data_IF_355806698527
#
_entry.id   IF_355806698527
#
_cell.length_a   1.000
_cell.length_b   1.000
_cell.length_c   1.000
_cell.angle_alpha   90.00
_cell.angle_beta   90.00
_cell.angle_gamma   90.00
#
_symmetry.space_group_name_H-M   'P 1'
#
loop_
_entity.id
_entity.type
_entity.pdbx_description
1 polymer ?
#
# COMPACT_ATOMS: atom_id res chain seq x y z
N UNK A 1 9.55 -36.64 -46.02
CA UNK A 1 9.14 -37.21 -45.22
C UNK A 1 8.14 -36.23 -44.13
N UNK A 2 7.11 -36.51 -43.63
CA UNK A 2 6.32 -35.65 -42.96
C UNK A 2 7.20 -35.12 -42.04
N UNK A 3 6.79 -33.74 -42.29
CA UNK A 3 6.81 -32.65 -40.60
C UNK A 3 5.64 -32.73 -39.96
N UNK A 4 4.90 -33.93 -39.57
CA UNK A 4 3.95 -33.56 -38.97
C UNK A 4 3.70 -33.88 -37.78
N UNK A 5 3.57 -33.28 -36.48
CA UNK A 5 4.04 -33.49 -35.42
C UNK A 5 5.42 -33.24 -35.09
N UNK A 6 6.12 -32.10 -34.72
CA UNK A 6 6.33 -31.86 -33.32
C UNK A 6 5.47 -32.18 -32.00
N UNK A 7 5.63 -32.57 -31.47
CA UNK A 7 4.65 -32.63 -30.29
C UNK A 7 4.66 -31.50 -29.16
N UNK A 8 3.33 -30.66 -29.32
CA UNK A 8 3.44 -29.81 -28.41
C UNK A 8 3.84 -29.54 -27.04
N UNK A 9 4.32 -30.77 -26.55
CA UNK A 9 4.72 -30.73 -25.59
C UNK A 9 6.73 -31.04 -25.32
N UNK A 10 7.20 -30.80 -26.31
CA UNK A 10 8.50 -31.20 -26.94
C UNK A 10 9.08 -29.41 -26.08
N UNK A 11 9.76 -29.62 -25.50
CA UNK A 11 10.57 -28.54 -24.80
C UNK A 11 10.88 -27.61 -25.78
N UNK A 12 11.76 -27.72 -27.07
CA UNK A 12 11.98 -26.73 -28.15
C UNK A 12 10.53 -26.24 -28.66
N UNK A 13 9.56 -26.78 -28.64
CA UNK A 13 8.32 -26.21 -29.40
C UNK A 13 7.85 -25.00 -28.25
N UNK A 14 7.89 -25.37 -26.79
CA UNK A 14 7.59 -24.41 -25.91
C UNK A 14 8.53 -23.28 -25.88
N UNK A 15 9.91 -23.60 -25.83
CA UNK A 15 10.88 -22.46 -26.18
C UNK A 15 10.32 -21.32 -27.61
N UNK A 16 10.53 -22.19 -28.75
CA UNK A 16 9.97 -20.91 -29.41
C UNK A 16 8.95 -20.62 -29.40
N UNK A 17 7.51 -21.21 -29.10
CA UNK A 17 6.61 -20.65 -28.39
C UNK A 17 6.57 -19.03 -27.70
N UNK A 18 7.66 -19.29 -26.46
CA UNK A 18 7.76 -18.20 -25.40
C UNK A 18 8.33 -17.14 -26.22
N UNK A 19 9.81 -17.33 -27.15
CA UNK A 19 10.39 -16.48 -28.24
C UNK A 19 9.47 -15.66 -28.66
N UNK A 20 8.71 -16.14 -29.65
CA UNK A 20 7.30 -15.56 -30.33
C UNK A 20 6.40 -14.79 -29.30
N UNK A 21 6.23 -15.52 -28.19
CA UNK A 21 5.16 -14.57 -27.75
C UNK A 21 5.77 -13.38 -26.99
N UNK A 22 7.39 -12.99 -26.73
CA UNK A 22 8.29 -12.11 -26.15
C UNK A 22 8.51 -10.75 -27.76
N UNK A 23 8.77 -11.57 -28.39
CA UNK A 23 9.07 -10.64 -30.29
C UNK A 23 7.82 -9.95 -30.29
N UNK A 24 6.82 -11.04 -30.17
CA UNK A 24 5.36 -10.25 -30.39
C UNK A 24 5.15 -9.09 -28.72
N UNK A 25 5.67 -9.04 -27.85
CA UNK A 25 5.29 -7.92 -26.79
C UNK A 25 5.95 -6.57 -27.19
N UNK A 26 7.54 -7.63 -27.25
CA UNK A 26 8.24 -5.87 -27.89
C UNK A 26 7.59 -5.39 -28.89
N UNK A 27 7.07 -6.25 -30.23
CA UNK A 27 6.64 -5.72 -31.49
C UNK A 27 5.44 -4.64 -30.85
N UNK A 28 4.97 -5.24 -30.18
CA UNK A 28 3.28 -4.27 -29.86
C UNK A 28 3.78 -3.14 -28.72
N UNK A 29 4.78 -3.00 -27.84
CA UNK A 29 5.05 -1.58 -27.26
C UNK A 29 6.01 -0.44 -28.19
N UNK A 30 7.05 -1.20 -29.41
CA UNK A 30 7.14 0.06 -30.36
C UNK A 30 6.07 0.22 -30.60
N UNK A 31 4.69 -0.59 -31.65
CA UNK A 31 3.52 0.09 -32.04
C UNK A 31 3.21 0.99 -31.41
N UNK A 32 2.97 0.64 -30.14
CA UNK A 32 2.41 2.10 -29.04
C UNK A 32 3.06 3.40 -29.12
N UNK A 33 4.51 2.86 -28.90
CA UNK A 33 5.62 3.90 -28.78
C UNK A 33 5.16 4.87 -30.36
N UNK A 34 5.12 4.14 -31.03
CA UNK A 34 5.09 4.93 -32.45
C UNK A 34 3.85 5.84 -32.58
N UNK A 35 2.77 5.09 -31.66
CA UNK A 35 1.56 6.31 -31.73
C UNK A 35 1.62 7.10 -30.76
N UNK A 36 2.35 6.74 -29.78
CA UNK A 36 2.57 8.22 -28.84
C UNK A 36 3.09 9.22 -28.95
N UNK A 37 3.97 8.78 -30.26
CA UNK A 37 5.03 9.98 -30.76
C UNK A 37 4.50 10.78 -32.15
N UNK A 38 3.15 10.18 -32.23
CA UNK A 38 2.38 10.99 -33.49
C UNK A 38 1.34 11.90 -32.73
N UNK A 39 1.13 11.18 -31.56
CA UNK A 39 -0.10 12.02 -30.35
C UNK A 39 0.70 12.67 -29.22
N UNK A 40 1.76 13.08 -29.51
CA UNK A 40 2.59 13.72 -28.31
C UNK A 40 1.74 14.56 -27.61
N UNK A 41 1.23 15.43 -27.94
CA UNK A 41 0.34 16.32 -27.04
C UNK A 41 -0.86 16.19 -26.64
N UNK A 42 -1.30 14.86 -27.15
CA UNK A 42 -2.48 14.15 -26.34
C UNK A 42 -2.24 13.24 -24.92
N UNK A 43 -0.75 12.88 -24.69
CA UNK A 43 0.23 12.54 -23.88
C UNK A 43 1.12 13.54 -22.85
N UNK A 44 1.01 14.91 -22.93
CA UNK A 44 1.57 15.96 -22.30
C UNK A 44 3.08 15.32 -22.46
N UNK A 45 3.30 14.66 -23.32
CA UNK A 45 4.87 14.58 -24.21
C UNK A 45 5.78 15.60 -24.81
N UNK A 46 5.76 17.24 -24.48
CA UNK A 46 5.90 17.97 -25.21
C UNK A 46 7.38 18.13 -25.49
N UNK A 47 8.31 17.15 -25.07
CA UNK A 47 9.51 17.07 -25.45
C UNK A 47 10.23 16.06 -26.94
N UNK A 48 8.79 15.48 -27.12
CA UNK A 48 8.82 14.85 -28.70
C UNK A 48 8.82 15.44 -29.73
N UNK A 49 9.86 14.98 -31.01
CA UNK A 49 10.21 16.57 -31.56
C UNK A 49 8.51 15.80 -32.67
N UNK A 50 7.99 17.27 -33.38
CA UNK A 50 7.16 17.45 -34.29
C UNK A 50 8.40 17.73 -35.52
N UNK A 51 8.93 16.77 -36.20
CA UNK A 51 9.47 16.66 -37.00
C UNK A 51 8.32 16.63 -38.16
N UNK A 52 8.67 16.52 -39.86
CA UNK A 52 7.57 16.27 -40.69
C UNK A 52 7.27 14.76 -40.75
N UNK A 53 8.01 13.82 -40.48
CA UNK A 53 8.05 12.26 -40.48
C UNK A 53 7.16 12.44 -39.11
N UNK A 54 7.07 12.85 -38.22
CA UNK A 54 5.72 12.61 -37.19
C UNK A 54 4.60 13.36 -36.78
N UNK A 55 4.43 14.19 -37.90
CA UNK A 55 3.71 14.92 -38.45
C UNK A 55 2.08 14.13 -37.32
N UNK A 56 1.06 14.38 -36.70
CA UNK A 56 0.26 14.00 -36.10
C UNK A 56 -1.01 13.88 -37.55
N UNK A 57 -1.67 12.51 -37.47
CA UNK A 57 -2.65 12.04 -38.40
C UNK A 57 -3.89 12.71 -37.91
N UNK A 58 -4.62 13.00 -39.40
CA UNK A 58 -5.83 13.21 -39.35
C UNK A 58 -6.77 12.61 -38.99
N UNK A 59 -6.46 11.84 -37.84
CA UNK A 59 -7.45 11.08 -36.89
C UNK A 59 -7.31 11.40 -35.87
N UNK A 60 -8.86 11.11 -35.43
CA UNK A 60 -8.92 10.93 -33.63
C UNK A 60 -8.13 10.07 -33.09
N UNK A 61 -7.24 10.34 -31.87
CA UNK A 61 -6.70 9.42 -30.87
C UNK A 61 -7.06 8.08 -30.64
N UNK A 62 -8.62 8.06 -30.45
CA UNK A 62 -9.22 7.16 -29.69
C UNK A 62 -9.71 5.80 -31.29
N UNK A 63 -9.53 6.74 -32.07
CA UNK A 63 -9.89 5.81 -33.09
C UNK A 63 -8.76 5.29 -33.63
N UNK A 64 -7.09 5.73 -33.95
CA UNK A 64 -6.04 5.34 -34.18
C UNK A 64 -6.16 4.05 -33.23
N UNK A 65 -5.83 4.72 -31.68
CA UNK A 65 -5.82 3.44 -31.12
C UNK A 65 -6.81 2.38 -31.31
N UNK A 66 -7.86 1.98 -31.19
CA UNK A 66 -8.85 1.21 -31.91
C UNK A 66 -8.34 0.43 -33.43
N UNK A 67 -7.92 1.56 -34.10
CA UNK A 67 -7.26 0.48 -35.04
C UNK A 67 -6.18 -0.17 -34.85
N UNK A 68 -5.42 0.36 -34.42
CA UNK A 68 -3.84 -0.31 -33.59
C UNK A 68 -4.28 -1.56 -32.73
N UNK A 69 -5.00 -1.68 -31.83
CA UNK A 69 -5.95 -2.46 -31.11
C UNK A 69 -6.46 -3.74 -32.41
N UNK A 70 -6.49 -3.62 -33.37
CA UNK A 70 -7.65 -4.32 -34.10
C UNK A 70 -6.19 -4.90 -34.79
N UNK A 71 -5.30 -4.23 -35.45
CA UNK A 71 -3.99 -4.28 -35.96
C UNK A 71 -3.68 -5.38 -35.11
N UNK A 72 -2.90 -5.52 -34.15
CA UNK A 72 -2.59 -6.19 -33.22
C UNK A 72 -3.17 -7.64 -32.92
N UNK A 73 -4.71 -8.08 -32.46
CA UNK A 73 -5.39 -9.10 -32.28
C UNK A 73 -5.33 -9.49 -33.63
N UNK A 74 -5.22 -9.12 -34.65
CA UNK A 74 -5.28 -9.96 -36.16
C UNK A 74 -3.70 -10.62 -36.43
N UNK A 75 -2.50 -9.44 -35.70
CA UNK A 75 -1.61 -10.38 -35.62
C UNK A 75 -0.75 -11.21 -34.83
N UNK A 76 -1.53 -11.20 -33.74
CA UNK A 76 -1.18 -12.63 -32.77
C UNK A 76 -2.47 -13.83 -33.33
N UNK A 77 -3.78 -13.81 -33.95
CA UNK A 77 -4.77 -14.44 -34.59
C UNK A 77 -3.54 -15.05 -35.48
N UNK A 78 -3.10 -14.65 -36.53
CA UNK A 78 -1.44 -14.84 -37.71
C UNK A 78 -0.94 -15.85 -37.00
N UNK A 79 -0.49 -15.58 -35.87
CA UNK A 79 0.48 -16.34 -35.32
C UNK A 79 0.38 -17.27 -34.77
N UNK A 80 -1.36 -17.42 -34.74
CA UNK A 80 -1.79 -18.72 -33.41
C UNK A 80 -1.76 -18.57 -32.33
N UNK A 81 -1.55 -17.19 -31.45
CA UNK A 81 -1.65 -17.32 -30.10
C UNK A 81 -2.93 -16.25 -29.72
N UNK A 82 -3.40 -17.37 -28.61
CA UNK A 82 -4.89 -16.49 -28.47
C UNK A 82 -4.48 -14.83 -27.78
N UNK A 83 -4.84 -13.68 -27.92
CA UNK A 83 -5.22 -12.36 -27.61
C UNK A 83 -5.68 -12.50 -26.29
N UNK A 84 -4.78 -12.24 -24.86
CA UNK A 84 -5.53 -11.57 -23.88
C UNK A 84 -5.47 -10.42 -23.85
N UNK A 85 -6.19 -9.17 -23.58
CA UNK A 85 -6.50 -7.84 -23.24
C UNK A 85 -5.49 -7.49 -22.36
N UNK A 86 -4.95 -8.37 -21.30
CA UNK A 86 -4.08 -7.65 -20.13
C UNK A 86 -2.89 -7.69 -20.47
N UNK A 87 -2.60 -9.25 -20.81
CA UNK A 87 -1.04 -9.06 -20.90
C UNK A 87 -0.64 -8.52 -22.44
N UNK A 88 -1.62 -8.74 -22.99
CA UNK A 88 -1.27 -8.37 -24.34
C UNK A 88 -1.11 -7.26 -24.99
N UNK A 89 -2.06 -6.04 -24.34
CA UNK A 89 -2.54 -4.84 -24.86
C UNK A 89 -2.32 -3.91 -23.74
N UNK A 90 -3.13 -4.31 -22.13
CA UNK A 90 -2.80 -3.46 -21.24
C UNK A 90 -1.46 -3.44 -20.40
N UNK A 91 -0.90 -4.44 -20.14
CA UNK A 91 0.47 -4.38 -20.23
C UNK A 91 1.67 -3.72 -20.38
N UNK A 92 1.75 -3.83 -22.20
CA UNK A 92 2.29 -3.27 -23.51
C UNK A 92 1.95 -1.66 -23.17
N UNK A 93 0.62 -1.34 -23.18
CA UNK A 93 0.62 0.23 -22.64
C UNK A 93 1.21 0.72 -21.46
N UNK A 94 1.35 0.41 -20.75
CA UNK A 94 1.97 0.59 -19.09
C UNK A 94 3.41 0.35 -19.32
N UNK A 95 4.16 -0.55 -20.12
CA UNK A 95 5.23 -0.89 -20.39
C UNK A 95 6.02 0.91 -21.66
N UNK A 96 5.07 0.91 -22.27
CA UNK A 96 5.33 2.15 -23.18
C UNK A 96 5.25 3.55 -23.06
N UNK A 97 4.51 3.56 -21.45
CA UNK A 97 4.39 5.03 -20.43
C UNK A 97 5.32 5.29 -19.76
N UNK A 98 6.01 3.96 -19.26
CA UNK A 98 6.64 4.22 -18.51
C UNK A 98 8.62 5.30 -18.48
N UNK A 99 8.71 5.63 -17.48
CA UNK A 99 9.69 6.92 -17.74
C UNK A 99 10.71 6.82 -18.37
N UNK A 100 11.10 4.49 -18.18
CA UNK A 100 12.65 4.15 -19.16
C UNK A 100 11.97 4.70 -20.44
N UNK A 101 10.65 4.36 -20.72
CA UNK A 101 10.12 3.90 -22.42
C UNK A 101 10.41 5.70 -22.78
N UNK A 102 9.68 6.13 -21.60
CA UNK A 102 10.16 7.80 -22.27
C UNK A 102 11.08 8.52 -22.46
N UNK A 103 12.31 8.06 -21.92
CA UNK A 103 13.85 8.14 -21.99
C UNK A 103 14.08 7.42 -23.35
N UNK A 104 13.94 7.06 -23.43
CA UNK A 104 14.50 5.96 -24.95
C UNK A 104 13.87 6.78 -26.08
N UNK A 105 12.59 7.15 -25.96
CA UNK A 105 12.00 8.79 -27.33
C UNK A 105 12.68 9.83 -26.67
N UNK A 106 13.27 10.03 -25.94
CA UNK A 106 13.93 11.46 -26.08
C UNK A 106 15.41 10.78 -26.26
N UNK A 107 15.59 9.87 -26.88
CA UNK A 107 16.99 9.24 -27.13
C UNK A 107 18.09 9.68 -26.17
N UNK A 108 17.74 8.84 -25.00
CA UNK A 108 18.29 8.90 -23.74
C UNK A 108 18.87 10.13 -23.03
N UNK A 109 17.91 11.04 -23.40
CA UNK A 109 18.36 12.19 -22.92
C UNK A 109 17.19 12.42 -21.84
N UNK A 110 17.60 11.80 -20.96
CA UNK A 110 16.70 12.38 -19.10
C UNK A 110 16.90 13.70 -18.61
N UNK A 111 17.73 14.41 -19.49
CA UNK A 111 17.83 16.13 -19.03
C UNK A 111 16.62 16.31 -19.50
N UNK A 112 16.64 16.57 -20.97
CA UNK A 112 15.64 16.98 -21.72
C UNK A 112 14.01 16.44 -21.15
N UNK A 113 14.19 15.16 -21.49
CA UNK A 113 12.78 14.46 -20.31
C UNK A 113 12.24 15.15 -19.40
N UNK A 114 12.89 15.32 -18.38
CA UNK A 114 13.21 16.00 -17.01
C UNK A 114 12.33 17.58 -17.12
N UNK A 115 13.14 18.06 -17.92
CA UNK A 115 12.87 19.57 -18.15
C UNK A 115 11.17 20.08 -18.98
N UNK A 116 10.98 18.73 -19.52
CA UNK A 116 9.78 19.48 -20.04
C UNK A 116 8.65 19.30 -19.04
N UNK A 117 8.24 18.84 -18.28
CA UNK A 117 7.77 18.69 -16.82
C UNK A 117 8.31 20.19 -15.97
N UNK A 118 6.94 20.36 -15.26
CA UNK A 118 7.15 21.30 -14.34
C UNK A 118 8.21 21.33 -13.57
N UNK A 119 9.11 22.61 -13.15
CA UNK A 119 10.01 22.73 -12.54
C UNK A 119 9.70 22.07 -11.45
N UNK A 120 8.71 22.32 -10.50
CA UNK A 120 8.91 21.91 -9.14
C UNK A 120 8.77 19.96 -8.73
N UNK A 121 8.40 18.99 -10.13
CA UNK A 121 8.55 17.93 -9.98
C UNK A 121 10.16 17.43 -10.46
N UNK A 122 11.01 18.18 -10.93
CA UNK A 122 12.21 18.31 -11.54
C UNK A 122 13.14 17.11 -10.55
N UNK A 123 13.36 17.52 -9.02
CA UNK A 123 13.90 16.59 -8.20
C UNK A 123 13.74 15.21 -8.06
N UNK A 124 12.18 15.24 -8.12
CA UNK A 124 11.67 13.50 -7.68
C UNK A 124 12.02 12.87 -8.95
N UNK A 125 11.71 13.45 -9.94
CA UNK A 125 12.22 13.04 -11.31
C UNK A 125 13.68 12.20 -11.05
N UNK A 126 14.48 13.46 -11.34
CA UNK A 126 16.02 12.73 -10.87
C UNK A 126 15.76 11.68 -10.14
N UNK A 127 15.43 11.69 -8.99
CA UNK A 127 15.38 10.25 -8.13
C UNK A 127 14.97 9.20 -8.07
N UNK A 128 13.73 9.30 -9.36
CA UNK A 128 13.25 8.22 -9.90
C UNK A 128 14.19 7.08 -10.84
N UNK A 129 15.13 8.26 -11.81
CA UNK A 129 16.18 7.39 -12.46
C UNK A 129 17.59 7.00 -11.47
N UNK A 130 17.94 8.02 -10.72
CA UNK A 130 19.06 7.64 -9.80
C UNK A 130 18.76 6.41 -8.84
N UNK A 131 17.02 6.15 -8.34
CA UNK A 131 16.51 4.99 -8.06
C UNK A 131 17.00 4.18 -8.68
N UNK A 132 16.82 4.14 -10.10
CA UNK A 132 16.50 2.63 -11.24
C UNK A 132 14.81 2.26 -10.97
N UNK A 133 14.19 3.08 -10.79
CA UNK A 133 12.40 3.00 -10.65
C UNK A 133 11.96 3.70 -11.99
N UNK A 134 12.78 3.77 -13.08
CA UNK A 134 12.07 4.61 -14.41
C UNK A 134 11.18 3.35 -15.13
N UNK A 135 11.42 2.23 -15.00
CA UNK A 135 10.98 1.11 -15.60
C UNK A 135 9.55 0.54 -15.18
N UNK A 136 9.46 1.35 -13.54
CA UNK A 136 7.92 1.05 -12.94
C UNK A 136 7.18 1.93 -12.55
N UNK A 137 7.46 3.34 -13.32
CA UNK A 137 6.90 4.69 -13.07
C UNK A 137 6.38 4.89 -14.09
N UNK A 138 4.71 4.56 -14.13
CA UNK A 138 4.32 5.21 -15.10
C UNK A 138 3.47 6.42 -15.60
N UNK A 139 4.14 7.08 -16.14
CA UNK A 139 3.38 8.40 -16.69
C UNK A 139 1.65 8.24 -16.89
N UNK A 140 0.89 9.18 -16.54
CA UNK A 140 -0.11 9.41 -17.28
C UNK A 140 -0.50 11.10 -17.26
N UNK A 141 -0.94 11.58 -18.48
CA UNK A 141 -1.37 13.02 -18.57
C UNK A 141 -2.29 13.19 -17.69
N UNK A 142 -2.16 14.40 -17.33
CA UNK A 142 -3.39 15.49 -16.50
C UNK A 142 -4.52 15.15 -16.95
N UNK A 143 -4.41 15.45 -18.00
CA UNK A 143 -6.20 15.55 -18.89
C UNK A 143 -6.68 14.48 -18.74
N UNK A 144 -6.52 13.39 -18.58
CA UNK A 144 -7.22 11.94 -17.85
C UNK A 144 -7.85 12.10 -17.21
N UNK A 145 -7.59 13.02 -15.89
CA UNK A 145 -8.14 13.00 -14.46
C UNK A 145 -9.41 13.85 -14.27
N UNK A 146 -10.07 13.83 -13.82
CA UNK A 146 -11.99 14.41 -13.97
C UNK A 146 -12.30 14.32 -12.52
N UNK A 147 -13.28 15.04 -11.89
CA UNK A 147 -13.96 14.82 -10.58
C UNK A 147 -13.07 14.84 -9.41
N UNK A 148 -12.17 15.69 -9.17
CA UNK A 148 -11.21 16.01 -8.33
C UNK A 148 -11.71 16.35 -7.09
N UNK A 149 -12.09 15.72 -6.02
CA UNK A 149 -12.17 15.76 -5.08
C UNK A 149 -11.49 15.36 -3.58
N UNK A 150 -11.34 16.59 -2.67
CA UNK A 150 -10.28 16.65 -1.89
C UNK A 150 -10.50 15.66 -0.48
N UNK A 151 -10.01 14.56 0.09
CA UNK A 151 -10.13 13.55 0.54
C UNK A 151 -9.79 13.86 2.37
N UNK A 152 -8.57 14.47 1.74
CA UNK A 152 -7.76 14.59 3.37
C UNK A 152 -6.41 15.18 3.31
N UNK A 153 -5.69 15.75 4.09
CA UNK A 153 -4.85 15.59 4.29
C UNK A 153 -4.22 15.48 5.64
N UNK A 154 -2.49 14.81 5.54
CA UNK A 154 -2.16 14.21 6.85
C UNK A 154 -1.34 15.64 7.33
N UNK A 155 -0.41 14.83 8.15
CA UNK A 155 0.92 16.16 8.60
C UNK A 155 1.80 16.12 7.54
N UNK A 156 2.20 15.48 6.20
CA UNK A 156 2.90 15.75 5.49
C UNK A 156 2.55 15.42 4.07
N UNK A 157 1.06 15.30 3.44
CA UNK A 157 0.87 15.30 2.12
C UNK A 157 -1.03 15.68 1.95
N UNK A 158 -1.18 15.54 1.00
CA UNK A 158 -3.04 15.98 0.67
C UNK A 158 -3.12 14.21 -0.66
N UNK A 159 -4.55 13.89 -0.04
CA UNK A 159 -5.13 13.16 -0.97
C UNK A 159 -6.50 13.50 -1.59
N UNK A 160 -6.58 13.46 -2.60
CA UNK A 160 -7.53 13.35 -3.40
C UNK A 160 -8.12 11.99 -4.08
N UNK A 161 -9.01 12.19 -4.12
CA UNK A 161 -10.00 11.59 -5.06
C UNK A 161 -10.30 11.92 -6.45
N UNK A 162 -10.25 11.13 -8.20
CA UNK A 162 -10.30 11.43 -9.21
C UNK A 162 -10.88 10.13 -9.98
N UNK A 163 -11.53 10.83 -10.82
CA UNK A 163 -11.80 9.43 -11.62
C UNK A 163 -11.16 9.98 -13.13
N UNK A 164 -10.11 8.51 -13.07
CA UNK A 164 -9.35 8.66 -14.63
C UNK A 164 -9.59 7.74 -15.74
N UNK A 165 -9.72 8.27 -16.90
CA UNK A 165 -10.22 7.58 -18.17
C UNK A 165 -9.00 7.56 -18.66
N UNK A 166 -8.79 6.41 -18.92
CA UNK A 166 -7.59 5.53 -19.83
C UNK A 166 -7.84 5.60 -21.54
N UNK A 167 -7.84 6.07 -22.11
CA UNK A 167 -7.70 6.03 -24.20
C UNK A 167 -7.47 5.05 -24.40
N UNK A 168 -6.73 4.17 -24.03
CA UNK A 168 -5.79 2.42 -24.43
C UNK A 168 -7.43 1.50 -23.53
N UNK A 169 -8.28 1.83 -22.40
CA UNK A 169 -8.60 0.56 -21.97
C UNK A 169 -9.71 -0.14 -22.74
N UNK A 170 -9.37 -1.25 -22.76
CA UNK A 170 -10.12 -1.98 -23.84
C UNK A 170 -11.28 -1.76 -23.35
N UNK A 171 -12.44 -1.68 -24.38
CA UNK A 171 -13.67 -1.84 -24.70
C UNK A 171 -14.12 -3.11 -24.55
N UNK A 172 -15.29 -2.65 -22.96
CA UNK A 172 -15.93 -3.85 -22.82
C UNK A 172 -17.63 -4.06 -23.92
N UNK A 173 -17.54 -5.51 -23.98
CA UNK A 173 -18.89 -5.78 -24.98
C UNK A 173 -20.02 -4.44 -25.28
N UNK A 174 -19.67 -3.69 -26.68
CA UNK A 174 -20.80 -2.54 -26.29
C UNK A 174 -20.06 -1.09 -26.18
N UNK A 175 -19.27 -0.79 -25.62
CA UNK A 175 -18.21 0.07 -24.84
C UNK A 175 -17.14 0.74 -26.25
N UNK A 176 -16.83 1.93 -25.78
CA UNK A 176 -16.10 2.33 -26.78
C UNK A 176 -14.44 2.84 -25.56
N UNK A 177 -13.37 2.77 -26.71
CA UNK A 177 -12.52 2.97 -25.98
C UNK A 177 -12.29 4.70 -25.61
N UNK A 178 -11.63 4.79 -24.61
CA UNK A 178 -11.80 6.29 -23.59
C UNK A 178 -12.89 6.63 -23.09
N UNK A 179 -13.76 5.25 -22.36
CA UNK A 179 -15.12 5.64 -21.61
C UNK A 179 -15.51 5.08 -20.61
N UNK A 180 -14.35 4.47 -19.99
CA UNK A 180 -14.48 3.94 -18.95
C UNK A 180 -13.53 4.68 -17.52
N UNK A 181 -14.53 4.97 -16.96
CA UNK A 181 -13.94 5.94 -15.61
C UNK A 181 -13.46 4.72 -14.59
N UNK A 182 -12.33 5.50 -13.63
CA UNK A 182 -11.68 4.35 -12.53
C UNK A 182 -11.31 5.23 -11.13
N UNK A 183 -11.85 5.24 -10.56
CA UNK A 183 -12.00 5.87 -9.12
C UNK A 183 -10.37 5.53 -8.71
N UNK A 184 -9.61 6.76 -8.44
CA UNK A 184 -8.66 6.41 -8.01
C UNK A 184 -7.81 7.75 -7.11
N UNK A 185 -6.76 7.48 -5.97
CA UNK A 185 -6.35 8.77 -5.10
C UNK A 185 -4.95 8.93 -5.84
N UNK A 186 -5.51 10.45 -5.70
CA UNK A 186 -3.97 11.77 -5.85
C UNK A 186 -3.50 12.00 -4.60
N UNK A 187 -1.88 11.10 -4.60
CA UNK A 187 -1.40 11.74 -3.34
C UNK A 187 -0.24 13.04 -4.06
N UNK A 188 -0.20 13.95 -2.94
CA UNK A 188 0.52 14.92 -3.47
C UNK A 188 2.39 14.17 -3.09
N UNK A 189 3.53 14.39 -3.75
CA UNK A 189 4.07 13.79 -3.74
C UNK A 189 4.98 15.24 -3.10
N UNK A 190 6.07 15.13 -2.06
CA UNK A 190 7.35 16.32 -1.81
C UNK A 190 8.62 15.41 -1.87
N UNK A 191 9.40 15.96 -1.80
CA UNK A 191 10.98 15.51 -1.68
C UNK A 191 11.43 14.17 -0.61
N UNK A 192 10.34 13.99 0.16
CA UNK A 192 10.31 13.12 1.28
C UNK A 192 9.88 11.99 0.82
N UNK A 193 8.90 11.84 -0.07
CA UNK A 193 8.03 10.81 -0.66
C UNK A 193 9.01 9.69 -1.68
N UNK A 194 9.77 10.40 -1.54
CA UNK A 194 10.83 9.41 -2.67
C UNK A 194 11.29 7.85 -1.80
N UNK A 195 11.41 7.76 -0.45
CA UNK A 195 11.33 6.85 0.01
C UNK A 195 10.22 5.84 -0.04
N UNK A 196 8.83 6.48 0.50
CA UNK A 196 7.66 6.15 0.56
C UNK A 196 7.46 5.30 -0.65
N UNK A 197 7.84 5.81 -2.31
CA UNK A 197 7.90 4.99 -3.97
C UNK A 197 9.09 4.32 -3.48
N UNK A 198 10.17 4.72 -3.19
CA UNK A 198 11.35 3.02 -3.37
C UNK A 198 11.08 2.13 -2.36
N UNK A 199 10.25 1.90 -1.43
CA UNK A 199 10.06 1.11 0.02
C UNK A 199 8.98 0.47 -0.97
N UNK A 200 7.52 1.13 -1.59
CA UNK A 200 6.65 0.59 -2.01
C UNK A 200 6.76 -0.27 -3.81
N UNK A 201 8.18 -0.03 -4.49
CA UNK A 201 8.50 -0.48 -5.34
C UNK A 201 9.33 -1.62 -5.18
N UNK A 202 9.90 -1.99 -3.61
CA UNK A 202 10.80 -2.87 -3.62
C UNK A 202 9.68 -4.02 -2.91
N UNK A 203 8.61 -3.75 -2.10
CA UNK A 203 8.27 -4.33 -1.12
C UNK A 203 6.76 -4.98 -2.11
N UNK A 204 6.59 -5.03 -3.17
CA UNK A 204 5.92 -5.86 -4.00
C UNK A 204 4.41 -5.20 -3.75
N UNK A 205 4.11 -3.76 -2.89
CA UNK A 205 3.32 -3.48 -2.93
C UNK A 205 2.45 -2.59 -4.29
N UNK A 206 2.71 -3.68 -4.92
CA UNK A 206 2.27 -3.54 -6.36
C UNK A 206 0.62 -3.03 -7.12
N UNK A 207 -0.01 -4.03 -5.72
CA UNK A 207 -1.02 -3.17 -5.78
C UNK A 207 -1.85 -2.49 -6.08
N UNK A 208 -1.36 -1.12 -4.87
CA UNK A 208 -2.24 -0.13 -5.07
C UNK A 208 -1.38 1.00 -5.70
N UNK A 209 -0.25 1.10 -6.20
CA UNK A 209 0.38 2.11 -7.11
C UNK A 209 0.22 1.81 -8.60
N UNK A 210 -0.16 2.89 -9.52
CA UNK A 210 -0.46 2.90 -10.67
C UNK A 210 0.44 3.01 -11.44
N UNK A 211 0.74 4.45 -10.89
CA UNK A 211 2.33 5.39 -11.41
C UNK A 211 1.81 6.90 -11.23
N UNK A 212 2.41 7.80 -11.84
CA UNK A 212 2.42 9.05 -11.67
C UNK A 212 1.93 10.50 -12.56
N UNK A 213 2.00 11.65 -12.09
CA UNK A 213 1.05 12.66 -12.98
C UNK A 213 1.29 13.83 -12.24
N UNK A 214 1.52 15.03 -12.66
CA UNK A 214 1.88 16.43 -12.96
C UNK A 214 0.54 17.10 -12.80
N UNK A 215 -0.02 17.67 -11.62
CA UNK A 215 -1.27 18.59 -11.28
C UNK A 215 -1.01 19.92 -12.40
N UNK A 216 -1.17 20.51 -13.72
CA UNK A 216 -1.32 21.27 -14.63
C UNK A 216 -1.23 22.92 -13.78
N UNK A 217 -2.16 22.85 -13.11
CA UNK A 217 -2.29 24.17 -12.30
C UNK A 217 -1.44 24.57 -11.07
N UNK A 218 -1.31 23.56 -10.29
CA UNK A 218 -0.12 23.75 -9.39
C UNK A 218 0.81 23.36 -9.69
N UNK A 219 1.40 22.59 -10.43
CA UNK A 219 2.94 21.91 -11.24
C UNK A 219 2.76 20.79 -10.05
N UNK A 220 2.14 20.35 -9.09
CA UNK A 220 3.17 19.75 -7.96
C UNK A 220 2.97 18.17 -8.57
N UNK A 221 3.71 17.44 -8.72
CA UNK A 221 3.72 15.82 -8.44
C UNK A 221 3.02 14.87 -7.65
N UNK A 222 1.96 14.44 -8.57
CA UNK A 222 1.33 13.31 -7.50
C UNK A 222 1.35 11.78 -7.99
N UNK A 223 1.49 11.26 -7.22
CA UNK A 223 1.32 9.36 -6.65
C UNK A 223 -0.02 9.30 -7.63
N UNK A 224 -0.03 8.11 -8.09
CA UNK A 224 -1.72 7.27 -8.65
C UNK A 224 -1.98 6.13 -7.63
N UNK A 225 -3.27 6.10 -6.79
CA UNK A 225 -3.31 4.82 -5.99
C UNK A 225 -4.96 4.39 -6.10
N UNK A 226 -4.81 3.26 -5.83
CA UNK A 226 -5.92 2.60 -6.09
C UNK A 226 -6.94 3.52 -4.47
N UNK A 227 -8.16 3.71 -5.20
CA UNK A 227 -8.61 4.71 -4.56
C UNK A 227 -9.70 3.22 -3.43
N UNK A 228 -9.14 3.68 -1.85
CA UNK A 228 -9.89 2.92 -1.17
C UNK A 228 -11.12 2.85 -0.46
N UNK A 229 -12.20 2.16 -1.56
CA UNK A 229 -13.30 2.62 -1.01
C UNK A 229 -14.16 1.97 0.09
N UNK A 230 -13.66 1.60 0.69
CA UNK A 230 -13.79 0.68 1.65
C UNK A 230 -13.80 1.66 3.39
N UNK A 231 -12.48 2.19 2.92
CA UNK A 231 -11.51 3.50 3.94
C UNK A 231 -10.55 2.63 4.04
N UNK A 232 -9.93 2.93 6.09
CA UNK A 232 -8.97 2.02 6.61
C UNK A 232 -9.50 1.47 7.12
N UNK A 233 -8.46 0.71 8.35
CA UNK A 233 -8.91 -0.29 9.20
C UNK A 233 -9.67 0.26 10.39
N UNK A 234 -9.22 1.54 10.76
CA UNK A 234 -9.85 2.07 12.11
C UNK A 234 -11.39 2.65 11.65
N UNK A 235 -11.51 2.78 10.66
CA UNK A 235 -13.14 2.97 10.05
C UNK A 235 -13.82 1.72 9.96
N UNK A 236 -13.00 0.78 9.73
CA UNK A 236 -13.38 -0.55 10.07
C UNK A 236 -13.72 -1.30 11.33
N UNK A 237 -12.86 -1.05 12.10
CA UNK A 237 -13.19 -1.31 13.70
C UNK A 237 -14.34 -0.70 14.37
N UNK A 238 -14.57 0.93 14.28
CA UNK A 238 -15.61 1.64 14.31
C UNK A 238 -16.90 0.99 13.99
N UNK A 239 -16.85 0.76 12.53
CA UNK A 239 -18.61 -0.02 11.57
C UNK A 239 -18.62 -1.55 12.75
N UNK A 240 -17.76 -2.21 13.13
CA UNK A 240 -17.81 -3.64 13.49
C UNK A 240 -18.62 -3.75 14.79
N UNK A 241 -19.75 -4.05 14.74
CA UNK A 241 -20.71 -4.08 15.67
C UNK A 241 -20.84 -5.88 16.06
N UNK A 242 -20.70 -6.36 14.74
CA UNK A 242 -20.56 -8.07 15.18
C UNK A 242 -19.34 -8.95 14.08
N UNK A 243 -17.96 -8.48 14.50
CA UNK A 243 -17.10 -9.01 13.70
C UNK A 243 -17.05 -11.03 14.26
N UNK A 244 -16.16 -11.36 13.46
CA UNK A 244 -15.91 -13.03 13.92
C UNK A 244 -14.37 -13.57 13.68
N UNK A 245 -13.99 -14.41 15.22
CA UNK A 245 -12.80 -14.56 15.24
C UNK A 245 -11.74 -15.11 14.25
N UNK A 246 -12.68 -15.75 12.71
CA UNK A 246 -12.17 -15.64 11.56
C UNK A 246 -11.93 -14.63 10.40
N UNK A 247 -12.41 -13.75 11.00
CA UNK A 247 -12.30 -12.27 9.98
C UNK A 247 -10.69 -11.52 10.59
N UNK A 248 -11.01 -11.54 11.90
CA UNK A 248 -9.90 -11.15 12.76
C UNK A 248 -8.61 -11.69 12.64
N UNK A 249 -8.57 -12.88 13.03
CA UNK A 249 -7.36 -14.26 12.52
C UNK A 249 -6.78 -13.76 10.99
N UNK A 250 -7.87 -13.86 9.69
CA UNK A 250 -7.82 -13.45 8.73
C UNK A 250 -6.82 -11.93 8.00
N UNK A 251 -7.75 -11.02 9.02
CA UNK A 251 -6.80 -9.72 9.15
C UNK A 251 -5.79 -9.75 9.75
N UNK A 252 -5.45 -10.31 10.74
CA UNK A 252 -4.06 -10.44 11.07
C UNK A 252 -2.76 -11.25 10.47
N UNK A 253 -3.50 -12.17 9.67
CA UNK A 253 -2.35 -13.15 8.90
C UNK A 253 -2.05 -12.10 7.91
N UNK A 254 -3.07 -11.53 7.10
CA UNK A 254 -2.58 -10.59 5.92
C UNK A 254 -1.48 -9.59 6.91
N UNK A 255 -1.64 -8.93 7.32
CA UNK A 255 -0.98 -7.95 8.08
C UNK A 255 0.27 -8.45 8.46
N UNK A 256 0.20 -9.59 9.14
CA UNK A 256 1.39 -10.43 9.61
C UNK A 256 2.50 -10.91 8.31
N UNK A 257 2.29 -11.50 7.51
CA UNK A 257 2.65 -11.61 6.28
C UNK A 257 3.34 -10.43 5.84
N UNK A 258 2.66 -9.62 5.24
CA UNK A 258 2.60 -7.98 4.74
C UNK A 258 3.98 -7.54 5.52
N UNK A 259 4.21 -7.60 6.43
CA UNK A 259 5.18 -7.20 7.75
C UNK A 259 6.44 -8.20 7.86
N UNK A 260 5.95 -9.44 7.56
CA UNK A 260 7.32 -10.26 7.37
C UNK A 260 8.13 -9.65 6.35
N UNK A 261 7.33 -9.88 4.99
CA UNK A 261 8.07 -9.53 3.70
C UNK A 261 8.87 -8.24 3.64
N UNK A 262 8.32 -7.11 4.45
CA UNK A 262 8.81 -6.13 4.28
C UNK A 262 10.37 -6.09 5.55
N UNK A 263 10.37 -7.15 6.54
CA UNK A 263 11.46 -7.39 7.67
C UNK A 263 12.00 -8.05 7.12
N UNK A 264 11.64 -9.73 6.56
CA UNK A 264 12.77 -10.46 5.89
C UNK A 264 13.59 -10.57 4.60
N UNK A 265 12.01 -10.19 3.36
CA UNK A 265 12.95 -9.93 2.18
C UNK A 265 13.37 -8.97 1.80
N UNK A 266 13.10 -7.43 2.40
CA UNK A 266 13.37 -6.09 1.72
C UNK A 266 14.23 -5.87 3.40
N UNK A 267 14.50 -6.13 4.09
CA UNK A 267 15.29 -5.69 5.70
C UNK A 267 15.05 -4.57 5.76
N UNK A 268 13.68 -3.69 5.80
CA UNK A 268 13.24 -2.30 6.41
C UNK A 268 12.47 -2.69 7.74
N UNK A 269 11.85 -1.48 8.45
CA UNK A 269 11.12 -1.40 9.33
C UNK A 269 10.23 -0.42 9.00
N UNK A 270 8.90 -0.26 9.33
CA UNK A 270 7.53 0.46 8.53
C UNK A 270 7.83 1.55 9.43
N UNK A 271 7.61 1.52 11.17
CA UNK A 271 7.76 2.67 11.92
C UNK A 271 6.61 3.51 11.82
N UNK A 272 5.57 3.55 11.31
CA UNK A 272 4.33 4.15 11.52
C UNK A 272 3.03 3.50 11.05
N UNK A 273 3.23 1.81 12.47
CA UNK A 273 1.89 1.11 12.15
C UNK A 273 1.04 1.43 12.81
N UNK A 274 -0.30 2.12 11.96
CA UNK A 274 -1.64 2.18 12.85
C UNK A 274 -2.83 2.09 11.88
N UNK A 275 -3.69 1.70 12.98
CA UNK A 275 -4.91 1.47 12.16
C UNK A 275 -5.36 2.38 10.81
N UNK A 276 -4.94 3.83 11.21
CA UNK A 276 -5.50 4.50 10.07
C UNK A 276 -4.55 4.53 8.64
N UNK A 277 -3.34 3.77 8.80
CA UNK A 277 -2.59 3.79 7.49
C UNK A 277 -2.61 1.93 7.04
N UNK A 278 -3.94 1.04 7.19
CA UNK A 278 -4.03 0.11 7.15
C UNK A 278 -5.07 0.62 5.92
N UNK A 279 -5.21 0.56 4.58
CA UNK A 279 -6.19 0.87 3.45
C UNK A 279 -6.90 -0.79 3.54
N UNK A 280 -8.11 -0.69 3.74
CA UNK A 280 -9.06 -1.77 2.94
C UNK A 280 -9.54 -1.55 1.55
N UNK A 281 -9.02 -2.75 0.47
CA UNK A 281 -9.33 -2.70 -0.28
C UNK A 281 -9.41 -3.90 -1.06
N UNK A 282 -10.91 -4.20 -2.04
CA UNK A 282 -11.43 -5.50 -2.44
C UNK A 282 -11.33 -6.33 -1.57
N UNK A 283 -11.38 -6.36 -0.21
CA UNK A 283 -11.66 -7.24 1.09
C UNK A 283 -9.84 -7.80 0.98
N UNK A 284 -9.58 -6.80 1.08
CA UNK A 284 -7.81 -7.35 1.48
C UNK A 284 -7.39 -6.03 2.10
N UNK A 285 -6.44 -5.89 3.05
CA UNK A 285 -5.48 -5.20 3.81
C UNK A 285 -4.32 -4.73 3.56
N UNK A 286 -4.00 -3.68 3.12
CA UNK A 286 -2.75 -3.11 2.76
C UNK A 286 -2.14 -1.94 3.68
N UNK A 287 -0.87 -2.52 4.32
CA UNK A 287 0.23 -1.22 5.20
C UNK A 287 0.52 -0.07 4.10
N UNK A 288 0.13 1.55 4.46
CA UNK A 288 0.75 2.24 3.84
C UNK A 288 1.40 2.97 4.45
N UNK A 289 1.97 4.85 3.98
CA UNK A 289 2.90 5.10 4.41
C UNK A 289 4.07 4.91 4.95
N UNK A 290 4.82 4.12 3.88
CA UNK A 290 5.93 3.91 3.96
C UNK A 290 7.52 5.30 4.08
N UNK A 291 6.65 6.51 4.25
CA UNK A 291 7.77 7.36 4.38
C UNK A 291 8.93 7.74 5.30
N UNK A 292 8.89 6.63 6.71
CA UNK A 292 9.42 6.52 7.52
C UNK A 292 10.37 5.31 7.52
N UNK A 293 9.82 4.93 6.48
CA UNK A 293 10.37 3.05 6.40
C UNK A 293 12.31 3.61 6.39
N UNK A 294 12.63 2.15 7.10
CA UNK A 294 14.42 2.95 6.80
C UNK A 294 14.78 0.94 7.13
N UNK A 295 16.04 0.90 7.43
CA UNK A 295 16.60 -0.26 7.68
C UNK A 295 16.35 -0.29 9.24
N UNK A 296 17.15 -1.26 10.21
CA UNK A 296 16.60 -0.63 11.31
C UNK A 296 18.04 -0.56 12.32
N UNK A 297 19.32 -0.90 11.35
CA UNK A 297 20.66 0.01 11.36
C UNK A 297 21.00 1.31 11.55
N UNK A 298 19.96 2.16 10.11
CA UNK A 298 20.13 3.29 9.80
C UNK A 298 19.18 4.18 10.26
N UNK A 299 17.62 3.37 11.39
CA UNK A 299 16.97 4.07 11.98
C UNK A 299 17.46 4.16 13.51
N UNK A 300 18.15 3.07 13.98
CA UNK A 300 18.78 3.23 15.11
C UNK A 300 19.63 4.65 15.55
N UNK A 301 20.37 5.26 14.23
CA UNK A 301 21.75 6.10 14.32
C UNK A 301 21.28 7.27 14.11
N UNK A 302 20.22 7.18 13.45
CA UNK A 302 19.64 8.48 12.94
C UNK A 302 18.27 9.02 13.96
N UNK A 303 17.65 8.19 14.99
CA UNK A 303 17.02 8.43 15.97
C UNK A 303 18.03 9.15 16.98
N UNK A 304 18.80 8.20 17.29
CA UNK A 304 20.24 8.15 18.16
C UNK A 304 20.73 9.98 17.93
N UNK A 305 20.98 9.96 17.07
CA UNK A 305 21.77 11.19 16.59
C UNK A 305 20.96 12.61 16.65
N UNK A 306 19.48 12.28 15.98
CA UNK A 306 18.65 13.46 16.01
C UNK A 306 17.55 13.41 17.58
N UNK A 307 17.71 12.90 18.15
CA UNK A 307 16.80 12.51 19.33
C UNK A 307 15.23 12.73 19.03
N UNK A 308 14.60 12.26 17.83
CA UNK A 308 13.57 12.76 16.89
C UNK A 308 12.92 11.36 16.77
N UNK A 309 11.79 11.37 17.19
CA UNK A 309 11.15 10.03 16.90
C UNK A 309 9.77 10.09 15.97
N UNK A 310 9.57 9.29 15.33
CA UNK A 310 8.11 9.43 14.42
C UNK A 310 7.02 8.19 14.54
N UNK A 311 5.94 8.25 14.97
CA UNK A 311 4.88 7.49 14.41
C UNK A 311 3.66 8.03 15.18
N UNK A 312 2.79 7.05 15.81
CA UNK A 312 1.19 7.74 16.71
C UNK A 312 1.84 6.62 18.27
N UNK A 313 1.64 7.69 19.20
CA UNK A 313 0.70 7.16 20.43
C UNK A 313 -0.36 6.21 20.30
N UNK A 314 -0.91 5.32 21.15
CA UNK A 314 -0.26 4.57 21.63
C UNK A 314 1.03 3.08 20.48
N UNK A 315 0.99 3.68 19.31
CA UNK A 315 1.42 2.50 18.58
C UNK A 315 3.13 2.06 19.32
N UNK A 316 3.83 3.01 19.17
CA UNK A 316 5.25 3.29 19.11
C UNK A 316 5.47 2.40 20.45
N UNK A 317 6.60 1.61 20.21
CA UNK A 317 7.04 0.74 21.09
C UNK A 317 7.74 1.04 22.02
N UNK A 318 8.04 0.89 23.54
CA UNK A 318 8.90 1.42 24.24
C UNK A 318 10.40 1.62 24.37
N UNK A 319 10.90 0.65 23.66
CA UNK A 319 11.85 0.93 23.07
C UNK A 319 12.33 1.97 22.07
N UNK A 320 11.64 2.61 21.96
CA UNK A 320 11.87 3.90 20.47
C UNK A 320 12.01 4.84 21.15
N UNK A 321 11.60 5.09 22.35
CA UNK A 321 12.24 6.28 23.39
C UNK A 321 13.49 6.45 23.68
N UNK A 322 14.42 5.51 23.47
CA UNK A 322 15.91 5.20 23.45
C UNK A 322 16.89 4.71 22.37
N UNK A 323 15.84 5.62 21.14
CA UNK A 323 16.13 5.92 20.11
C UNK A 323 16.36 4.52 19.18
N UNK A 324 15.74 3.49 20.21
CA UNK A 324 16.32 1.71 19.16
C UNK A 324 15.11 1.15 18.43
N UNK A 325 14.99 1.30 17.16
CA UNK A 325 13.90 0.82 16.54
C UNK A 325 14.14 -0.34 15.67
N UNK A 326 13.57 -1.24 15.54
CA UNK A 326 13.61 -2.50 14.83
C UNK A 326 12.41 -3.14 14.65
N UNK A 327 12.73 -4.32 14.01
CA UNK A 327 11.26 -4.66 13.01
C UNK A 327 10.56 -5.49 14.56
N UNK A 328 11.35 -5.65 15.68
CA UNK A 328 10.09 -6.01 16.38
C UNK A 328 9.45 -4.92 17.26
N UNK A 329 9.92 -3.26 17.09
CA UNK A 329 8.76 -2.01 16.98
C UNK A 329 7.81 -2.30 16.11
N UNK A 330 8.09 -2.75 15.31
CA UNK A 330 6.47 -3.04 14.32
C UNK A 330 5.78 -3.80 15.11
N UNK A 331 5.84 -4.88 15.52
CA UNK A 331 5.26 -6.27 15.99
C UNK A 331 4.63 -5.75 17.09
N UNK A 332 5.17 -4.75 17.50
CA UNK A 332 4.37 -3.62 18.92
C UNK A 332 3.61 -3.08 18.42
N UNK A 333 3.49 -2.42 17.36
CA UNK A 333 2.26 -1.81 16.74
C UNK A 333 1.55 -2.79 16.35
N UNK A 334 1.80 -3.84 15.50
CA UNK A 334 0.71 -5.00 15.08
C UNK A 334 0.01 -5.30 16.43
N UNK A 335 0.70 -5.45 17.54
CA UNK A 335 0.09 -5.69 19.15
C UNK A 335 -1.18 -4.78 19.40
N UNK A 336 -1.12 -3.78 19.07
CA UNK A 336 -1.56 -2.58 19.31
C UNK A 336 -3.45 -2.57 18.37
N UNK A 337 -2.54 -2.93 17.44
CA UNK A 337 -3.99 -3.47 16.14
C UNK A 337 -5.01 -4.78 16.66
N UNK A 338 -3.76 -5.54 17.01
CA UNK A 338 -4.70 -6.99 17.49
C UNK A 338 -5.74 -6.69 18.57
N UNK A 339 -4.92 -5.97 19.39
CA UNK A 339 -5.69 -5.50 20.54
C UNK A 339 -7.18 -4.80 20.25
N UNK A 340 -7.13 -3.42 19.41
CA UNK A 340 -8.09 -2.78 18.67
C UNK A 340 -9.22 -3.24 18.11
N UNK A 341 -8.78 -4.82 17.33
CA UNK A 341 -9.59 -5.67 16.61
C UNK A 341 -10.73 -6.69 17.43
N UNK A 342 -10.26 -6.88 18.79
CA UNK A 342 -11.05 -7.40 19.61
C UNK A 342 -12.07 -6.60 20.54
N UNK A 343 -11.25 -5.53 20.93
CA UNK A 343 -11.57 -4.24 22.38
C UNK A 343 -12.14 -2.97 21.67
N UNK A 344 -12.58 -3.51 20.06
CA UNK A 344 -13.45 -1.93 19.57
C UNK A 344 -12.87 -0.82 19.59
N UNK A 345 -11.86 -0.34 20.50
CA UNK A 345 -11.53 1.08 21.14
C UNK A 345 -10.45 1.63 19.74
N UNK A 346 -10.69 2.77 19.85
CA UNK A 346 -9.97 3.42 18.84
C UNK A 346 -9.58 5.06 19.75
N UNK A 347 -8.33 5.19 19.44
CA UNK A 347 -7.23 5.92 19.90
C UNK A 347 -7.28 7.23 19.47
N UNK A 348 -7.54 7.97 20.42
CA UNK A 348 -7.55 9.57 19.96
C UNK A 348 -6.24 10.76 19.53
N UNK A 349 -6.11 11.74 19.30
CA UNK A 349 -5.20 12.42 19.87
C UNK A 349 -4.15 11.93 20.92
N UNK A 350 -2.74 12.39 21.15
CA UNK A 350 -2.17 11.39 22.25
C UNK A 350 -2.32 12.41 23.54
N UNK A 351 -2.81 14.03 23.81
CA UNK A 351 -3.26 14.52 24.49
C UNK A 351 -4.38 14.22 24.91
N UNK A 352 -5.50 13.89 24.50
CA UNK A 352 -6.77 13.32 24.71
C UNK A 352 -6.42 12.00 25.89
N UNK A 353 -5.06 11.31 24.77
CA UNK A 353 -4.97 9.90 25.75
C UNK A 353 -4.51 10.13 27.11
N UNK A 354 -3.68 11.20 27.42
CA UNK A 354 -2.88 11.51 28.33
C UNK A 354 -3.70 12.14 29.44
N UNK A 355 -4.89 13.18 29.04
CA UNK A 355 -5.97 13.37 30.09
C UNK A 355 -6.56 12.27 30.81
N UNK A 356 -6.59 10.91 30.07
CA UNK A 356 -7.10 9.91 31.06
C UNK A 356 -6.91 8.53 30.31
N UNK A 357 -5.54 8.42 30.76
CA UNK A 357 -4.88 6.82 29.96
C UNK A 357 -5.89 5.87 30.84
N UNK A 358 -6.33 5.67 31.90
CA UNK A 358 -7.20 4.84 32.42
C UNK A 358 -8.01 4.20 31.41
N UNK A 359 -8.51 5.39 30.78
CA UNK A 359 -10.14 5.13 29.81
C UNK A 359 -9.52 4.29 28.76
N UNK A 360 -8.38 4.85 27.97
CA UNK A 360 -7.60 4.34 27.12
C UNK A 360 -6.40 2.84 27.24
N UNK A 361 -6.77 2.39 28.55
CA UNK A 361 -5.74 0.97 28.79
C UNK A 361 -6.39 -0.11 28.32
N UNK A 362 -4.64 -0.80 27.63
CA UNK A 362 -5.09 -2.52 27.72
C UNK A 362 -4.91 -3.00 28.29
N UNK A 363 -5.60 -4.01 28.46
CA UNK A 363 -6.07 -5.31 29.06
C UNK A 363 -6.91 -6.48 28.65
N UNK A 364 -6.88 -7.53 29.44
CA UNK A 364 -7.56 -8.52 29.24
C UNK A 364 -8.62 -8.42 28.54
N UNK A 365 -9.53 -8.75 27.64
CA UNK A 365 -10.92 -8.63 26.75
C UNK A 365 -11.31 -9.45 27.08
N UNK A 366 -12.55 -9.66 28.29
CA UNK A 366 -13.55 -10.73 28.51
C UNK A 366 -14.22 -11.13 27.66
N UNK A 367 -14.40 -12.50 27.26
CA UNK A 367 -15.13 -13.35 26.64
C UNK A 367 -14.23 -13.52 25.24
N UNK A 368 -12.94 -13.10 25.10
CA UNK A 368 -11.81 -13.37 24.46
C UNK A 368 -10.75 -14.65 24.29
N UNK A 369 -11.00 -15.30 23.40
CA UNK A 369 -9.81 -16.81 23.65
C UNK A 369 -8.66 -16.41 24.16
N UNK A 370 -8.12 -16.92 25.48
CA UNK A 370 -6.89 -17.16 25.90
C UNK A 370 -5.80 -16.80 24.96
N UNK A 371 -5.86 -17.82 23.87
CA UNK A 371 -4.58 -18.15 23.38
C UNK A 371 -4.48 -16.72 22.14
N UNK A 372 -5.51 -16.04 22.09
CA UNK A 372 -5.19 -15.04 21.08
C UNK A 372 -5.00 -13.48 22.10
N UNK A 373 -5.21 -13.41 23.25
CA UNK A 373 -4.83 -12.47 23.59
C UNK A 373 -3.59 -12.73 24.47
N UNK A 374 -2.98 -14.12 24.79
CA UNK A 374 -1.72 -14.20 25.16
C UNK A 374 -0.38 -14.28 24.02
N UNK A 375 -1.01 -14.29 22.34
CA UNK A 375 -0.45 -13.60 21.02
C UNK A 375 -0.31 -12.27 21.56
N UNK A 376 -1.06 -11.61 21.48
CA UNK A 376 -1.72 -10.01 21.31
C UNK A 376 -0.60 -9.30 22.72
N UNK A 377 -0.54 -9.94 23.76
CA UNK A 377 0.28 -9.85 24.80
C UNK A 377 1.74 -9.33 24.55
N UNK A 378 2.12 -10.95 24.10
CA UNK A 378 3.74 -11.54 23.38
C UNK A 378 3.89 -10.15 22.39
N UNK A 379 2.89 -9.89 21.34
CA UNK A 379 3.23 -8.66 20.99
C UNK A 379 3.88 -7.30 21.73
N UNK A 380 3.43 -7.23 22.95
CA UNK A 380 3.25 -5.72 23.84
C UNK A 380 4.21 -6.45 24.78
N UNK A 381 5.05 -7.12 24.78
CA UNK A 381 5.92 -7.59 25.63
C UNK A 381 7.17 -6.08 25.79
N UNK A 382 7.28 -5.21 27.38
CA UNK A 382 8.78 -4.30 27.05
C UNK A 382 9.72 -4.57 26.42
N UNK A 383 10.21 -5.95 26.51
CA UNK A 383 11.42 -6.27 26.12
C UNK A 383 11.56 -6.74 24.50
N UNK A 384 11.98 -6.10 23.23
CA UNK A 384 12.02 -6.72 21.99
C UNK A 384 12.15 -8.02 21.71
N UNK A 385 12.97 -8.47 22.64
CA UNK A 385 13.40 -9.59 22.13
C UNK A 385 12.49 -10.48 22.73
N UNK A 386 11.58 -10.48 23.17
CA UNK A 386 10.81 -11.27 24.13
C UNK A 386 9.72 -11.72 22.88
N UNK A 387 9.49 -10.56 22.41
CA UNK A 387 8.08 -10.74 21.08
C UNK A 387 8.29 -11.53 19.99
N UNK A 388 7.55 -12.22 19.54
CA UNK A 388 7.45 -12.79 18.44
C UNK A 388 7.89 -12.11 17.28
N UNK A 389 8.56 -13.17 16.27
CA UNK A 389 8.41 -12.00 14.96
C UNK A 389 6.87 -12.10 14.32
N UNK A 390 7.36 -11.55 13.16
CA UNK A 390 5.98 -11.18 12.17
C UNK A 390 5.52 -12.53 11.40
N UNK A 391 6.46 -13.44 11.11
CA UNK A 391 5.79 -14.82 10.18
C UNK A 391 5.29 -15.17 11.30
N UNK A 392 5.88 -15.48 12.63
CA UNK A 392 5.43 -16.35 13.55
C UNK A 392 4.23 -16.09 13.55
N UNK A 393 3.84 -14.92 13.66
CA UNK A 393 2.20 -14.35 13.94
C UNK A 393 1.41 -14.78 12.91
N UNK A 394 1.69 -14.57 11.80
CA UNK A 394 1.64 -14.87 10.52
C UNK A 394 0.76 -16.30 10.50
N UNK A 395 1.76 -17.45 10.97
CA UNK A 395 1.93 -18.70 10.80
C UNK A 395 0.74 -19.22 12.02
N UNK A 396 0.76 -18.86 13.27
CA UNK A 396 -0.07 -18.84 13.88
C UNK A 396 -1.90 -18.56 13.77
N UNK A 397 -2.06 -17.61 13.32
CA UNK A 397 -3.20 -16.77 12.78
C UNK A 397 -3.84 -17.52 11.52
N UNK A 398 -3.11 -17.63 10.79
CA UNK A 398 -3.67 -18.30 9.65
C UNK A 398 -4.08 -20.38 10.10
N UNK A 399 -3.12 -20.91 10.82
CA UNK A 399 -3.41 -22.24 11.20
C UNK A 399 -4.65 -21.43 12.12
N UNK A 400 -5.34 -20.45 12.47
CA UNK A 400 -6.67 -20.28 13.16
C UNK A 400 -7.70 -19.81 12.85
N UNK A 401 -7.33 -19.25 11.77
CA UNK A 401 -8.49 -18.41 10.17
C UNK A 401 -8.84 -19.95 9.73
N UNK A 402 -8.30 -21.02 9.54
CA UNK A 402 -8.38 -22.23 9.21
C UNK A 402 -9.19 -23.09 9.67
N UNK A 403 -9.70 -23.02 11.12
CA UNK A 403 -9.97 -23.75 11.81
C UNK A 403 -11.44 -23.12 12.77
N UNK A 404 -11.58 -21.94 12.42
CA UNK A 404 -12.77 -21.24 13.87
C UNK A 404 -13.85 -21.25 12.88
N UNK A 405 -14.73 -21.07 13.83
CA UNK A 405 -16.32 -20.19 12.72
C UNK A 405 -16.46 -19.12 12.75
N UNK A 406 -17.22 -19.25 10.98
CA UNK A 406 -17.27 -17.36 10.48
C UNK A 406 -18.52 -16.60 11.11
N UNK A 407 -19.03 -17.88 12.61
CA UNK A 407 -19.99 -17.24 12.78
C UNK A 407 -19.70 -15.46 13.85
N UNK A 408 -20.41 -14.76 13.91
CA UNK A 408 -20.00 -13.55 14.76
C UNK A 408 -19.66 -13.92 16.09
N UNK A 409 -18.65 -13.64 16.74
CA UNK A 409 -18.50 -13.42 18.41
C UNK A 409 -20.27 -13.28 19.30
N UNK A 410 -20.03 -15.04 19.82
CA UNK A 410 -21.56 -14.86 20.65
C UNK A 410 -21.66 -14.45 21.56
N UNK A 411 -20.56 -14.40 22.30
CA UNK A 411 -20.24 -14.14 23.99
C UNK A 411 -20.84 -12.78 24.35
N UNK A 412 -21.70 -12.78 25.12
CA UNK A 412 -22.55 -11.63 25.72
C UNK A 412 -21.10 -10.31 26.91
N UNK A 413 -20.31 -11.05 27.42
CA UNK A 413 -19.55 -10.43 28.12
C UNK A 413 -18.71 -9.63 27.13
N UNK A 414 -18.46 -9.88 25.73
CA UNK A 414 -17.37 -9.53 24.83
C UNK A 414 -18.10 -8.34 24.44
N UNK A 415 -19.39 -8.86 24.11
CA UNK A 415 -20.26 -7.30 23.60
C UNK A 415 -20.43 -6.49 24.48
N UNK A 416 -20.67 -6.79 25.55
CA UNK A 416 -20.83 -6.25 26.57
C UNK A 416 -19.91 -4.88 27.04
N UNK A 417 -18.58 -5.35 27.06
CA UNK A 417 -17.52 -4.97 27.25
C UNK A 417 -17.23 -3.71 25.94
N UNK A 418 -16.93 -4.51 24.63
CA UNK A 418 -17.24 -3.60 23.54
C UNK A 418 -18.07 -2.50 23.92
N UNK A 419 -19.34 -2.57 23.75
CA UNK A 419 -20.22 -1.41 23.67
C UNK A 419 -19.81 -0.58 24.99
N UNK A 420 -19.51 -0.75 26.00
CA UNK A 420 -19.15 0.01 27.59
C UNK A 420 -17.40 0.89 27.05
N UNK A 421 -17.00 0.24 26.75
CA UNK A 421 -15.68 1.03 26.09
C UNK A 421 -16.06 2.19 25.72
N UNK A 422 -16.31 1.89 23.85
CA UNK A 422 -16.78 2.60 23.42
C UNK A 422 -17.45 3.54 23.33
N UNK A 423 -18.75 3.35 24.60
CA UNK A 423 -19.38 4.91 24.86
C UNK A 423 -18.97 5.50 25.98
N UNK A 424 -18.17 4.90 26.79
CA UNK A 424 -16.98 5.43 27.19
C UNK A 424 -15.91 6.74 26.57
N UNK A 425 -15.67 5.64 25.91
CA UNK A 425 -14.09 6.86 24.65
C UNK A 425 -14.93 7.95 23.90
N UNK A 426 -16.80 7.49 23.57
CA UNK A 426 -17.14 8.47 22.65
C UNK A 426 -17.52 9.40 23.65
N UNK A 427 -18.25 9.48 24.94
CA UNK A 427 -18.73 10.36 25.93
C UNK A 427 -16.80 11.34 26.39
N UNK A 428 -15.78 11.03 26.35
CA UNK A 428 -15.35 11.83 26.38
C UNK A 428 -14.67 12.35 25.80
N UNK A 429 -14.47 12.19 24.28
CA UNK A 429 -14.60 12.38 22.82
C UNK A 429 -14.85 13.84 22.64
N UNK A 430 -16.65 14.21 23.00
CA UNK A 430 -17.43 15.12 22.97
C UNK A 430 -17.22 15.67 23.83
N UNK A 431 -15.89 15.76 24.62
CA UNK A 431 -15.53 16.81 25.72
C UNK A 431 -14.24 18.12 25.33
N UNK A 432 -14.09 17.00 24.18
CA UNK A 432 -12.92 18.23 23.42
C UNK A 432 -12.94 18.48 21.96
N UNK A 433 -14.74 18.82 21.77
CA UNK A 433 -14.96 18.94 20.39
C UNK A 433 -14.77 20.03 20.01
N UNK A 434 -14.34 21.05 21.17
CA UNK A 434 -13.63 22.54 20.88
C UNK A 434 -12.42 22.58 19.99
N UNK A 435 -11.33 21.83 19.91
CA UNK A 435 -10.11 22.00 19.72
C UNK A 435 -9.80 20.49 19.04
N UNK A 436 -10.29 20.95 17.62
CA UNK A 436 -10.17 19.85 16.35
C UNK A 436 -8.89 18.39 16.85
N UNK A 437 -9.28 17.47 16.68
CA UNK A 437 -8.06 16.29 16.84
C UNK A 437 -7.25 16.03 15.88
N UNK A 438 -5.84 16.52 15.93
CA UNK A 438 -4.82 16.26 15.91
C UNK A 438 -4.33 14.76 15.42
N UNK A 439 -5.00 13.83 14.72
CA UNK A 439 -5.16 12.16 14.60
C UNK A 439 -3.75 11.65 14.08
N UNK A 440 -3.13 12.59 13.15
CA UNK A 440 -1.91 12.48 12.38
C UNK A 440 -0.73 11.70 12.49
N UNK A 441 0.11 11.00 12.51
CA UNK A 441 1.44 10.72 13.33
C UNK A 441 2.14 11.93 13.09
N UNK A 442 3.36 12.60 13.84
CA UNK A 442 3.88 13.39 14.57
C UNK A 442 4.89 13.18 14.58
N UNK A 443 5.73 14.53 14.85
CA UNK A 443 7.38 14.06 15.10
C UNK A 443 7.69 14.63 16.38
N UNK A 444 7.78 13.56 17.31
CA UNK A 444 8.02 13.85 19.01
C UNK A 444 9.82 13.95 19.11
N UNK A 445 9.81 15.15 20.03
CA UNK A 445 11.11 14.97 20.74
C UNK A 445 11.14 14.22 22.29
N UNK A 446 12.33 13.70 22.71
CA UNK A 446 12.01 12.83 23.91
C UNK A 446 11.36 13.73 24.72
N UNK A 447 11.21 15.05 25.04
CA UNK A 447 10.94 15.54 25.89
C UNK A 447 9.22 15.88 25.91
N UNK A 448 8.32 15.38 24.00
CA UNK A 448 7.42 15.84 24.23
C UNK A 448 6.43 14.25 24.09
N UNK A 449 7.55 12.81 24.26
CA UNK A 449 7.31 11.24 24.52
C UNK A 449 6.93 11.45 26.16
N UNK A 450 6.12 12.00 25.97
CA UNK A 450 5.36 11.58 27.52
C UNK A 450 5.11 10.10 27.87
N UNK A 451 5.13 9.34 29.25
CA UNK A 451 4.42 8.21 29.38
C UNK A 451 3.72 7.17 28.99
N UNK A 452 3.18 8.15 28.22
CA UNK A 452 1.85 7.57 27.44
C UNK A 452 1.71 5.46 27.33
N UNK A 453 2.38 5.18 26.79
CA UNK A 453 2.59 3.51 26.39
C UNK A 453 2.74 3.13 28.39
N UNK A 454 3.78 3.63 29.44
CA UNK A 454 3.97 3.20 30.17
C UNK A 454 2.41 2.62 30.86
N UNK A 455 1.39 3.69 30.99
CA UNK A 455 0.27 4.09 31.45
C UNK A 455 -0.52 2.92 31.05
N UNK A 456 -0.48 2.92 29.69
CA UNK A 456 -1.33 2.08 28.92
C UNK A 456 -1.56 0.50 29.24
N UNK A 457 -0.20 0.75 29.59
CA UNK A 457 0.57 -1.03 29.59
C UNK A 457 0.24 -1.52 31.15
N UNK A 458 -0.18 -0.37 31.85
CA UNK A 458 0.43 -0.37 33.64
C UNK A 458 -0.26 -1.91 34.17
N UNK A 459 -1.05 -2.18 33.77
CA UNK A 459 -2.18 -3.67 34.24
C UNK A 459 -2.07 -4.97 33.64
N UNK A 460 -0.94 -4.68 32.73
CA UNK A 460 -0.56 -6.38 31.92
C UNK A 460 0.30 -6.52 32.64
N UNK A 461 -0.21 -8.09 33.19
CA UNK A 461 1.24 -8.69 33.91
C UNK A 461 1.81 -9.72 32.53
N UNK A 462 2.94 -9.10 32.38
CA UNK A 462 3.91 -9.66 31.72
C UNK A 462 5.12 -10.57 32.17
N UNK A 463 4.82 -11.60 31.16
CA UNK A 463 5.93 -13.01 31.56
C UNK A 463 6.92 -12.93 31.58
N UNK A 464 7.73 -11.21 30.86
CA UNK A 464 9.16 -10.94 30.60
C UNK A 464 10.05 -12.47 30.10
N UNK A 465 9.65 -13.45 29.30
CA UNK A 465 10.01 -14.29 28.57
C UNK A 465 10.27 -14.47 27.06
N UNK A 466 11.04 -15.19 27.09
CA UNK A 466 10.77 -15.22 24.95
C UNK A 466 9.54 -16.51 24.74
N UNK A 467 9.17 -15.50 23.64
CA UNK A 467 7.86 -16.38 22.96
C UNK A 467 8.09 -17.38 22.60
N UNK A 468 7.38 -18.47 22.76
CA UNK A 468 6.94 -19.82 22.69
C UNK A 468 5.79 -19.89 21.62
N UNK A 469 6.19 -20.44 20.60
CA UNK A 469 4.86 -20.79 19.69
C UNK A 469 4.11 -22.16 19.78
N UNK A 470 5.31 -23.37 20.06
CA UNK A 470 4.81 -24.40 20.35
C UNK A 470 3.60 -24.42 21.96
N UNK A 471 4.07 -23.99 22.89
CA UNK A 471 3.46 -23.79 24.11
C UNK A 471 1.83 -23.37 23.75
N UNK A 472 2.07 -22.36 22.87
CA UNK A 472 0.66 -21.37 22.59
C UNK A 472 -0.84 -22.50 21.29
N UNK A 473 0.20 -23.29 20.53
CA UNK A 473 0.54 -24.25 19.69
C UNK A 473 -0.62 -25.52 20.32
N UNK A 474 -0.18 -25.56 21.68
CA UNK A 474 -0.67 -26.83 22.49
C UNK A 474 -2.26 -26.62 23.31
N UNK A 475 -2.19 -24.62 23.42
CA UNK A 475 -3.02 -23.87 23.98
C UNK A 475 -4.61 -23.98 22.76
N UNK A 476 -3.96 -24.10 22.05
CA UNK A 476 -5.09 -23.84 20.70
C UNK A 476 -5.72 -25.40 20.59
N UNK A 477 -5.03 -26.71 20.34
CA UNK A 477 -5.43 -27.54 19.96
C UNK A 477 -6.20 -28.23 21.62
N UNK A 478 -5.90 -28.14 22.48
CA UNK A 478 -6.75 -28.16 23.80
C UNK A 478 -7.94 -27.49 24.10
N UNK A 479 -7.93 -26.60 23.34
CA UNK A 479 -9.74 -25.69 23.52
C UNK A 479 -10.55 -25.85 22.32
N UNK A 480 -10.30 -27.22 21.28
CA UNK A 480 -11.41 -27.61 20.31
C UNK A 480 -11.58 -28.83 20.95
#
# INVERSE_FOLDING_TARGET
MNNASRNRNHPDHQLEQQILKTDLCHSVINDIQELVVHYAADFDLDFLPTSSDYSRPNVPLLDAISELFNKIRLLFKKSNIDFDNHWNWIVPWRQAICFESLSELANDDVKTLITSFHPKSHNALVAIFDHGLEGYMRWYPWRWFSDLVFLGAGGFSAVYGADVTLPYDAPEKGKRFGTQRRAVALKIVDDKILNEITVQSKAFVALLFHGMTVCESTGDLMMILTLAEEGNLNRQIQKAHKTSFAKIADIVTRLAFNLASLHDDIGMCHRNIHSENILCVDEDYFLVDFRFSTSANEASDVTKQSQVHYGRVPYIAPEVKNGLYTEKSDVYSLGIIMWQLVSGVIFPSPEIIANNPDLYRIEWVPGVSRWYQEVTMACLEPFPENRPTAEEIGLIMRKIASTTSKTAIADEGWRAYVNSRRQKCSVHMQHFVSEGPSTASRVYTLSEFSQTSDLLLKNVPFHYRLFDADSIAFSIESNK
#
